data_IF_496731451654
#
_entry.id   IF_496731451654
#
_cell.length_a   1.000
_cell.length_b   1.000
_cell.length_c   1.000
_cell.angle_alpha   90.00
_cell.angle_beta   90.00
_cell.angle_gamma   90.00
#
_symmetry.space_group_name_H-M   'P 1'
#
loop_
_entity.id
_entity.type
_entity.pdbx_description
1 polymer ?
#
# COMPACT_ATOMS: atom_id res chain seq x y z
N UNK A 1 12.36 -58.04 68.64
CA UNK A 1 11.33 -57.47 69.67
C UNK A 1 11.97 -55.65 68.92
N UNK A 2 11.55 -54.91 68.12
CA UNK A 2 10.18 -53.76 68.65
C UNK A 2 10.88 -53.01 69.80
N UNK A 3 11.40 -51.61 70.16
CA UNK A 3 10.84 -50.58 69.28
C UNK A 3 11.22 -49.31 70.06
N UNK A 4 11.68 -47.98 69.79
CA UNK A 4 11.58 -47.63 67.98
C UNK A 4 12.75 -46.10 68.17
N UNK A 5 12.32 -45.44 66.63
CA UNK A 5 13.20 -43.92 66.68
C UNK A 5 12.19 -43.10 65.74
N UNK A 6 11.91 -41.85 66.13
CA UNK A 6 10.70 -41.15 65.27
C UNK A 6 11.31 -40.85 63.99
N UNK A 7 10.56 -40.77 63.26
CA UNK A 7 10.50 -40.67 61.64
C UNK A 7 10.17 -38.74 61.51
N UNK A 8 11.32 -38.55 61.32
CA UNK A 8 10.83 -36.64 60.93
C UNK A 8 10.06 -36.41 59.53
N UNK A 9 8.96 -36.24 59.47
CA UNK A 9 8.29 -35.79 58.62
C UNK A 9 8.47 -34.33 57.97
N UNK A 10 9.12 -34.39 56.81
CA UNK A 10 9.39 -33.23 56.18
C UNK A 10 8.12 -32.71 55.05
N UNK A 11 7.34 -32.11 55.92
CA UNK A 11 5.76 -31.79 54.87
C UNK A 11 6.71 -30.28 54.02
N UNK A 12 7.19 -31.03 52.64
CA UNK A 12 6.83 -30.03 51.53
C UNK A 12 5.60 -29.31 50.90
N UNK A 13 5.26 -28.07 51.43
CA UNK A 13 4.24 -27.75 50.84
C UNK A 13 4.20 -27.31 49.16
N UNK A 14 4.21 -27.81 48.42
CA UNK A 14 3.99 -27.51 46.82
C UNK A 14 3.02 -26.37 47.17
N UNK A 15 3.39 -24.68 46.78
CA UNK A 15 2.59 -24.10 46.51
C UNK A 15 2.48 -23.60 44.67
N UNK A 16 1.33 -24.86 44.33
CA UNK A 16 1.35 -24.53 43.18
C UNK A 16 0.59 -23.07 42.23
N UNK A 17 1.72 -22.27 41.75
CA UNK A 17 1.16 -20.91 41.43
C UNK A 17 0.39 -21.12 40.16
N UNK A 18 -1.12 -20.71 40.15
CA UNK A 18 -1.56 -21.12 39.20
C UNK A 18 -1.52 -19.75 38.24
N UNK A 19 -0.67 -19.98 37.41
CA UNK A 19 -0.80 -18.63 36.22
C UNK A 19 -2.26 -18.40 35.46
N UNK A 20 -2.76 -18.01 35.24
CA UNK A 20 -3.87 -17.71 34.22
C UNK A 20 -3.55 -16.62 33.71
N UNK A 21 -2.76 -17.19 32.63
CA UNK A 21 -2.95 -15.97 31.39
C UNK A 21 -4.34 -15.53 31.44
N UNK A 22 -4.47 -14.10 32.11
CA UNK A 22 -5.57 -13.23 31.72
C UNK A 22 -5.10 -12.36 30.93
N UNK A 23 -5.99 -12.90 29.46
CA UNK A 23 -5.93 -12.46 28.01
C UNK A 23 -6.12 -11.38 28.06
N UNK A 24 -5.36 -10.53 27.91
CA UNK A 24 -5.81 -8.80 28.42
C UNK A 24 -6.65 -8.26 27.13
N UNK A 25 -7.61 -7.98 27.30
CA UNK A 25 -8.77 -7.22 26.70
C UNK A 25 -8.48 -5.79 26.04
N UNK A 26 -7.95 -6.14 24.93
CA UNK A 26 -7.54 -5.27 23.67
C UNK A 26 -8.68 -3.60 23.89
N UNK A 27 -8.27 -2.97 23.87
CA UNK A 27 -9.13 -1.95 23.79
C UNK A 27 -10.01 -1.61 22.50
N UNK A 28 -11.13 -1.10 22.85
CA UNK A 28 -11.72 -0.65 21.48
C UNK A 28 -11.33 -0.26 20.43
N UNK A 29 -10.36 1.20 21.18
CA UNK A 29 -9.60 2.12 20.17
C UNK A 29 -8.37 0.44 19.27
N UNK A 30 -7.70 -0.14 19.81
CA UNK A 30 -7.01 -1.32 19.33
C UNK A 30 -7.81 -1.86 18.47
N UNK A 31 -9.07 -2.08 18.34
CA UNK A 31 -9.89 -3.26 17.65
C UNK A 31 -10.57 -2.16 16.08
N UNK A 32 -10.43 -0.83 16.18
CA UNK A 32 -11.36 0.05 15.40
C UNK A 32 -10.65 0.04 14.20
N UNK A 33 -11.23 0.71 13.56
CA UNK A 33 -10.61 1.14 11.98
C UNK A 33 -10.48 2.91 12.38
N UNK A 34 -9.63 3.42 11.90
CA UNK A 34 -9.20 4.85 11.82
C UNK A 34 -8.95 5.83 10.91
N UNK A 35 -9.58 6.71 10.43
CA UNK A 35 -9.45 7.78 9.66
C UNK A 35 -8.11 8.18 10.32
N UNK A 36 -7.18 8.61 9.35
CA UNK A 36 -6.07 9.87 9.51
C UNK A 36 -6.20 11.08 9.51
N UNK A 37 -7.78 11.25 9.60
CA UNK A 37 -7.93 13.00 9.92
C UNK A 37 -7.03 13.90 9.15
N UNK A 38 -7.62 15.31 9.44
CA UNK A 38 -6.33 16.48 9.63
C UNK A 38 -5.09 16.25 10.13
N UNK A 39 -4.06 16.54 9.15
CA UNK A 39 -4.38 17.47 7.83
C UNK A 39 -4.06 16.79 6.93
N UNK A 40 -4.11 15.20 6.93
CA UNK A 40 -3.78 14.08 5.82
C UNK A 40 -5.28 14.38 5.35
N UNK A 41 -6.35 14.05 5.23
CA UNK A 41 -7.53 13.53 5.25
C UNK A 41 -8.39 14.96 5.21
N UNK A 42 -9.04 15.49 4.10
CA UNK A 42 -9.29 16.53 3.77
C UNK A 42 -11.09 16.54 3.80
N UNK A 43 -11.66 17.64 3.13
CA UNK A 43 -12.92 17.69 2.06
C UNK A 43 -12.48 17.05 0.82
N UNK A 44 -12.06 16.71 0.77
CA UNK A 44 -11.35 16.17 -1.13
C UNK A 44 -10.84 15.07 -1.46
N UNK A 45 -10.47 14.44 -2.19
CA UNK A 45 -9.88 12.74 -2.31
C UNK A 45 -8.79 12.83 -2.23
N UNK A 46 -8.32 11.87 -1.19
CA UNK A 46 -7.29 11.41 -0.73
C UNK A 46 -6.92 9.80 -0.89
N UNK A 47 -6.07 9.21 -1.01
CA UNK A 47 -5.76 7.65 -1.59
C UNK A 47 -4.14 7.51 -1.94
N UNK A 48 -4.42 6.20 -2.25
CA UNK A 48 -2.74 5.83 -3.44
C UNK A 48 -1.43 6.56 -2.12
N UNK A 49 -1.45 5.46 -1.45
CA UNK A 49 -0.57 5.68 -0.54
C UNK A 49 1.33 4.68 -0.41
N UNK A 50 2.29 5.50 0.12
CA UNK A 50 3.40 4.36 0.61
C UNK A 50 4.08 5.19 1.69
N UNK A 51 5.20 4.20 1.84
CA UNK A 51 5.86 4.94 3.37
C UNK A 51 6.94 4.32 2.91
N UNK A 52 8.53 5.01 3.36
CA UNK A 52 9.75 4.73 3.53
C UNK A 52 9.96 4.43 5.47
N UNK A 53 10.93 3.95 5.32
CA UNK A 53 11.18 3.28 6.85
C UNK A 53 11.00 4.18 7.99
N UNK A 54 11.62 5.48 7.21
CA UNK A 54 11.49 6.74 8.45
C UNK A 54 10.19 6.93 9.05
N UNK A 55 9.45 6.49 8.08
CA UNK A 55 7.70 7.12 8.23
C UNK A 55 7.25 8.19 7.78
N UNK A 56 7.98 8.78 6.73
CA UNK A 56 7.47 9.56 5.74
C UNK A 56 6.83 8.84 4.33
N UNK A 57 5.47 9.37 4.92
CA UNK A 57 4.44 9.05 3.43
C UNK A 57 4.24 9.85 2.40
N UNK A 58 4.23 9.06 0.69
CA UNK A 58 3.75 9.85 0.04
C UNK A 58 2.66 9.11 -0.37
N UNK A 59 1.87 10.05 -1.08
CA UNK A 59 0.39 9.91 -0.96
C UNK A 59 -0.28 10.87 -2.23
N UNK A 60 -1.40 10.44 -2.98
CA UNK A 60 -2.17 11.12 -3.62
C UNK A 60 -3.53 12.56 -2.98
N UNK A 61 -3.31 13.36 -3.26
CA UNK A 61 -4.61 14.42 -2.67
C UNK A 61 -5.51 15.29 -3.99
N UNK A 62 -6.64 15.43 -3.71
CA UNK A 62 -7.26 16.36 -4.83
C UNK A 62 -7.30 17.95 -4.12
N UNK A 63 -6.58 18.02 -3.18
CA UNK A 63 -6.96 19.25 -2.37
C UNK A 63 -6.04 20.49 -3.19
N UNK A 64 -7.40 21.18 -3.23
CA UNK A 64 -6.93 22.38 -3.61
C UNK A 64 -6.14 23.84 -2.84
N UNK A 65 -6.62 23.82 -1.70
CA UNK A 65 -5.17 24.47 -0.92
C UNK A 65 -4.00 24.95 -1.04
N UNK A 66 -3.77 23.53 -2.10
CA UNK A 66 -2.08 23.30 -1.34
C UNK A 66 -2.25 22.66 -3.42
N UNK A 67 -2.63 22.64 -4.22
CA UNK A 67 -2.60 22.29 -5.61
C UNK A 67 -1.61 23.08 -6.30
N UNK A 68 -0.84 22.43 -7.08
CA UNK A 68 0.32 22.99 -8.08
C UNK A 68 -0.43 24.03 -9.00
N UNK A 69 -1.53 23.67 -9.73
CA UNK A 69 -2.12 24.58 -9.91
C UNK A 69 -3.55 24.64 -9.95
N UNK A 70 -4.06 25.54 -10.13
CA UNK A 70 -5.87 25.50 -9.56
C UNK A 70 -6.80 24.93 -10.57
N UNK A 71 -6.97 24.12 -10.18
CA UNK A 71 -7.99 22.95 -10.16
C UNK A 71 -7.04 21.64 -11.03
N UNK A 72 -6.29 21.18 -10.02
CA UNK A 72 -5.57 19.78 -10.46
C UNK A 72 -6.28 18.98 -10.06
N UNK A 73 -5.82 17.85 -11.02
CA UNK A 73 -7.53 16.35 -10.65
C UNK A 73 -6.86 15.72 -9.61
N UNK A 74 -5.47 15.57 -8.89
CA UNK A 74 -4.82 15.14 -7.84
C UNK A 74 -3.28 15.46 -8.16
N UNK A 75 -2.61 15.63 -7.15
CA UNK A 75 -1.21 16.25 -6.84
C UNK A 75 -0.76 14.98 -5.60
N UNK A 76 0.78 14.78 -6.34
CA UNK A 76 1.64 13.98 -5.02
C UNK A 76 1.95 14.99 -4.04
N UNK A 77 1.74 14.66 -2.16
CA UNK A 77 2.55 14.81 -1.47
C UNK A 77 3.09 13.99 -0.31
N UNK A 78 4.09 14.43 0.21
CA UNK A 78 5.13 13.78 1.21
C UNK A 78 4.44 14.42 2.46
N UNK A 79 3.99 13.91 3.33
CA UNK A 79 3.91 13.93 4.43
C UNK A 79 4.92 13.11 5.72
N UNK A 80 5.29 13.59 6.94
CA UNK A 80 5.84 12.78 7.87
C UNK A 80 5.15 12.81 9.18
N UNK A 81 4.92 11.81 10.04
CA UNK A 81 4.40 11.53 11.71
C UNK A 81 5.24 12.08 12.30
N UNK A 82 4.79 12.98 13.36
CA UNK A 82 5.34 13.79 14.79
C UNK A 82 4.47 12.52 15.98
N UNK A 83 5.64 12.15 16.00
CA UNK A 83 5.59 11.47 17.82
C UNK A 83 5.20 11.71 18.80
N UNK A 84 5.95 13.14 19.14
CA UNK A 84 5.49 13.69 20.40
C UNK A 84 4.27 14.37 20.22
N UNK A 85 3.84 14.76 19.27
CA UNK A 85 2.50 14.85 19.21
C UNK A 85 1.37 13.94 19.05
N UNK A 86 1.78 12.74 18.19
CA UNK A 86 0.83 11.70 18.15
C UNK A 86 -0.12 12.08 16.69
N UNK A 87 0.23 13.24 15.97
CA UNK A 87 -0.26 13.88 14.70
C UNK A 87 0.37 13.56 13.62
N UNK A 88 0.01 13.89 12.47
CA UNK A 88 1.18 14.12 11.00
C UNK A 88 1.07 15.82 11.05
N UNK A 89 2.41 16.30 10.54
CA UNK A 89 2.40 17.57 10.46
C UNK A 89 1.72 17.26 9.03
N UNK A 90 1.73 19.56 8.95
CA UNK A 90 1.30 20.06 7.42
C UNK A 90 2.02 18.84 5.90
N UNK A 91 1.15 18.28 4.99
CA UNK A 91 1.75 17.57 4.11
C UNK A 91 2.55 18.46 3.44
N UNK A 92 3.11 18.33 2.32
CA UNK A 92 3.90 18.98 1.56
C UNK A 92 3.80 18.34 0.13
N UNK A 93 2.97 19.56 -0.78
CA UNK A 93 3.28 19.34 -2.21
C UNK A 93 4.16 19.41 -2.97
N UNK A 94 4.58 17.98 -3.76
CA UNK A 94 6.10 17.81 -4.52
C UNK A 94 6.73 18.59 -5.38
N UNK A 95 5.43 19.32 -5.68
CA UNK A 95 5.64 20.93 -6.80
C UNK A 95 6.33 19.98 -8.20
N UNK A 96 7.02 21.26 -8.95
CA UNK A 96 7.37 21.01 -10.24
C UNK A 96 9.37 20.62 -9.48
N UNK A 97 9.65 19.90 -10.17
CA UNK A 97 9.23 19.28 -11.28
C UNK A 97 8.32 17.60 -11.49
N UNK A 98 8.78 17.52 -10.22
CA UNK A 98 7.70 16.30 -9.51
C UNK A 98 6.24 16.29 -10.17
N UNK A 99 5.11 16.78 -9.83
CA UNK A 99 3.94 17.36 -10.26
C UNK A 99 4.00 17.78 -11.07
N UNK A 100 3.56 17.32 -12.82
CA UNK A 100 3.49 18.04 -14.05
C UNK A 100 2.29 18.89 -13.90
N UNK A 101 2.97 20.36 -14.51
CA UNK A 101 1.77 20.90 -14.94
C UNK A 101 0.92 20.90 -15.30
N UNK A 102 -0.60 21.14 -15.62
CA UNK A 102 -2.22 20.37 -16.23
C UNK A 102 -1.59 21.33 -17.91
N UNK A 103 -1.84 20.21 -18.30
CA UNK A 103 -1.62 20.52 -20.34
C UNK A 103 -2.88 21.01 -20.57
N UNK A 104 -2.82 22.64 -20.73
CA UNK A 104 -4.21 23.39 -20.67
C UNK A 104 -4.39 23.77 -22.14
N UNK A 105 -3.41 23.35 -22.92
CA UNK A 105 -3.51 23.95 -24.66
C UNK A 105 -3.75 22.23 -25.60
N UNK A 106 -3.57 21.16 -25.51
CA UNK A 106 -3.78 20.04 -25.75
C UNK A 106 -5.31 19.22 -25.00
N UNK A 107 -6.57 19.50 -26.17
CA UNK A 107 -7.66 18.67 -26.04
C UNK A 107 -7.72 17.15 -26.79
N UNK A 108 -8.47 16.14 -26.11
CA UNK A 108 -9.09 16.29 -24.99
C UNK A 108 -8.56 15.76 -24.04
N UNK A 109 -7.46 15.55 -23.88
CA UNK A 109 -6.77 15.08 -22.43
C UNK A 109 -5.74 16.22 -21.52
N UNK A 110 -6.34 16.26 -20.64
CA UNK A 110 -5.56 17.23 -19.62
C UNK A 110 -4.55 16.88 -19.08
N UNK A 111 -3.12 16.49 -20.28
CA UNK A 111 -2.25 15.49 -19.53
C UNK A 111 -1.68 16.22 -18.38
N UNK A 112 -0.82 15.14 -16.81
CA UNK A 112 -0.47 15.99 -15.67
C UNK A 112 -1.01 14.94 -14.60
N UNK A 113 -1.35 13.71 -14.73
CA UNK A 113 -2.18 13.22 -13.71
C UNK A 113 -1.40 12.26 -13.43
N UNK A 114 -0.79 13.02 -12.10
CA UNK A 114 -0.02 11.84 -11.51
C UNK A 114 -0.93 11.31 -10.13
N UNK A 115 -0.35 10.03 -9.91
CA UNK A 115 -0.85 9.42 -9.24
C UNK A 115 -0.23 8.10 -8.60
N UNK A 116 -0.82 7.24 -7.60
CA UNK A 116 -0.35 6.11 -7.57
C UNK A 116 0.93 5.84 -6.82
N UNK A 117 1.81 6.99 -6.39
CA UNK A 117 3.35 6.66 -5.86
C UNK A 117 3.51 6.00 -4.73
N UNK A 118 4.56 5.36 -4.77
CA UNK A 118 5.15 4.31 -4.35
C UNK A 118 6.83 5.31 -3.91
N UNK A 119 7.30 5.08 -2.94
CA UNK A 119 8.42 5.90 -2.27
C UNK A 119 9.18 4.21 -1.48
N UNK A 120 10.36 4.38 -2.11
CA UNK A 120 11.20 3.17 -1.44
C UNK A 120 11.70 3.60 0.02
N UNK A 121 11.90 2.20 0.27
CA UNK A 121 12.31 2.27 2.03
C UNK A 121 13.48 3.23 2.30
N UNK A 122 14.43 3.49 1.79
CA UNK A 122 14.98 4.44 2.08
C UNK A 122 14.78 6.21 1.80
N UNK A 123 13.64 6.13 1.29
CA UNK A 123 12.84 7.43 1.06
C UNK A 123 13.40 8.52 -0.31
N UNK A 124 14.84 7.80 -0.64
CA UNK A 124 15.20 8.82 -1.84
C UNK A 124 14.47 8.37 -3.30
N UNK A 125 14.67 7.31 -3.67
CA UNK A 125 13.21 6.94 -4.91
C UNK A 125 12.09 7.30 -4.73
N UNK A 126 11.03 7.79 -5.81
CA UNK A 126 9.31 7.48 -5.96
C UNK A 126 9.03 7.10 -7.40
N UNK A 127 8.34 6.24 -7.26
CA UNK A 127 7.78 5.60 -8.73
C UNK A 127 6.24 6.17 -8.58
N UNK A 128 5.95 6.28 -9.81
CA UNK A 128 4.24 6.69 -10.20
C UNK A 128 3.84 6.58 -11.42
N UNK A 129 2.52 6.44 -11.45
CA UNK A 129 1.60 6.62 -12.82
C UNK A 129 1.31 8.19 -13.07
N UNK A 130 2.07 8.19 -14.06
CA UNK A 130 1.65 9.42 -14.80
C UNK A 130 0.98 9.60 -16.66
N UNK A 131 0.41 10.38 -17.11
CA UNK A 131 -0.05 10.32 -18.17
C UNK A 131 0.76 11.77 -19.09
N UNK A 132 1.65 12.18 -18.49
CA UNK A 132 2.80 13.60 -18.78
C UNK A 132 3.11 13.05 -20.12
N UNK A 133 3.30 11.96 -20.95
CA UNK A 133 3.71 11.18 -22.26
C UNK A 133 2.85 10.83 -22.89
N UNK A 134 1.27 10.61 -22.49
CA UNK A 134 -0.03 10.38 -23.49
C UNK A 134 0.32 10.70 -24.22
N UNK A 135 -0.38 9.52 -25.09
CA UNK A 135 -0.58 9.60 -27.00
C UNK A 135 -2.03 8.14 -27.03
N UNK A 136 -1.81 8.84 -28.61
CA UNK A 136 -3.41 7.68 -28.76
C UNK A 136 -3.00 6.35 -29.21
N UNK A 137 -3.23 5.45 -27.77
CA UNK A 137 -3.08 4.09 -27.93
C UNK A 137 -2.89 4.02 -26.11
N UNK A 138 -1.49 4.28 -25.77
CA UNK A 138 -1.16 4.66 -24.30
C UNK A 138 -1.38 5.93 -24.29
N UNK A 139 -2.22 5.85 -22.61
CA UNK A 139 -2.57 7.18 -21.99
C UNK A 139 -1.98 6.80 -20.52
N UNK A 140 -1.09 6.27 -20.18
CA UNK A 140 -0.46 6.01 -18.96
C UNK A 140 0.95 5.31 -18.49
N UNK A 141 1.67 5.85 -18.53
CA UNK A 141 3.01 5.30 -17.84
C UNK A 141 3.72 5.33 -16.31
N UNK A 142 4.57 4.41 -15.88
CA UNK A 142 5.17 4.54 -14.91
C UNK A 142 6.56 5.24 -15.24
N UNK A 143 6.45 6.06 -14.27
CA UNK A 143 7.89 7.38 -14.08
C UNK A 143 8.30 6.87 -12.58
N UNK A 144 9.43 7.28 -12.60
CA UNK A 144 11.05 7.69 -11.74
C UNK A 144 11.25 9.11 -11.18
N UNK A 145 11.32 9.22 -9.99
CA UNK A 145 12.12 10.29 -9.41
C UNK A 145 12.99 10.24 -8.27
N UNK A 146 14.47 10.87 -8.05
CA UNK A 146 15.41 10.78 -7.53
C UNK A 146 15.43 11.62 -6.71
N UNK A 147 15.73 11.57 -5.21
CA UNK A 147 16.12 12.08 -3.90
C UNK A 147 17.80 12.79 -3.91
N UNK A 148 18.08 13.64 -5.06
CA UNK A 148 19.85 13.97 -5.21
C UNK A 148 19.97 15.49 -4.30
N UNK A 149 20.84 15.03 -3.52
CA UNK A 149 21.24 16.04 -2.44
C UNK A 149 19.94 16.93 -1.24
N UNK A 150 19.20 16.39 -1.34
CA UNK A 150 17.98 16.53 -0.78
C UNK A 150 16.75 17.27 -1.71
N UNK A 151 16.82 17.22 -3.40
CA UNK A 151 15.94 17.97 -4.13
C UNK A 151 15.60 16.55 -5.10
N UNK A 152 14.16 16.21 -4.78
CA UNK A 152 13.69 15.38 -6.08
C UNK A 152 14.30 15.97 -7.70
N UNK A 153 14.80 14.98 -8.68
CA UNK A 153 15.00 15.14 -10.08
C UNK A 153 13.93 15.46 -10.66
N UNK A 154 13.75 15.83 -11.85
CA UNK A 154 12.69 15.46 -13.08
C UNK A 154 12.23 14.29 -13.30
N UNK A 155 11.19 14.05 -13.22
CA UNK A 155 10.87 12.36 -13.75
C UNK A 155 11.22 11.67 -15.03
N UNK A 156 11.67 10.74 -14.55
CA UNK A 156 12.52 10.00 -16.13
C UNK A 156 10.98 8.62 -16.01
N UNK A 157 10.83 8.48 -17.81
CA UNK A 157 10.03 7.42 -17.79
C UNK A 157 10.69 5.98 -17.69
N UNK A 158 10.42 5.10 -17.00
CA UNK A 158 10.50 4.20 -16.83
C UNK A 158 10.41 2.95 -17.87
N UNK A 159 12.07 2.70 -18.69
CA UNK A 159 11.80 1.80 -20.23
C UNK A 159 11.43 0.75 -20.17
N UNK A 160 11.20 0.31 -21.68
CA UNK A 160 10.54 -1.24 -21.85
C UNK A 160 12.19 -2.00 -21.09
N UNK A 161 11.50 -3.46 -20.55
CA UNK A 161 10.34 -3.96 -20.34
C UNK A 161 8.95 -3.44 -19.32
N UNK A 162 9.05 -2.69 -18.94
CA UNK A 162 8.23 -1.66 -17.67
C UNK A 162 7.60 -1.54 -18.97
N UNK A 163 7.31 -0.07 -19.13
CA UNK A 163 6.16 0.51 -19.90
C UNK A 163 6.28 0.15 -21.69
N UNK A 164 5.18 -0.04 -21.90
CA UNK A 164 4.60 -0.51 -23.34
C UNK A 164 3.37 -0.15 -23.98
N UNK A 165 3.52 0.24 -25.02
CA UNK A 165 2.16 0.67 -26.15
C UNK A 165 1.02 0.23 -26.01
N UNK A 166 0.97 -0.58 -25.39
CA UNK A 166 -0.34 -1.31 -24.69
C UNK A 166 -0.97 -1.36 -23.43
N UNK A 167 0.43 -1.63 -22.68
CA UNK A 167 -0.25 -2.15 -21.09
C UNK A 167 -0.60 -0.91 -20.17
N UNK A 168 -0.79 0.58 -20.58
CA UNK A 168 -1.39 0.95 -19.57
C UNK A 168 -0.47 0.82 -17.70
N UNK A 169 0.49 0.85 -17.96
CA UNK A 169 1.17 0.28 -16.61
C UNK A 169 0.96 1.26 -15.60
N UNK A 170 0.08 0.80 -14.54
CA UNK A 170 -0.24 1.59 -13.19
C UNK A 170 0.72 0.88 -11.99
N UNK A 171 -0.15 1.63 -10.84
CA UNK A 171 0.05 0.91 -9.25
C UNK A 171 1.28 0.23 -9.17
N UNK A 172 2.53 1.05 -9.43
CA UNK A 172 3.82 0.58 -8.85
C UNK A 172 3.97 0.37 -7.45
N UNK A 173 4.69 -0.55 -6.94
CA UNK A 173 4.80 -1.39 -5.79
C UNK A 173 6.74 -1.93 -5.80
N UNK A 174 7.62 -1.22 -5.47
CA UNK A 174 9.18 -0.98 -4.73
C UNK A 174 9.00 -2.14 -3.37
N UNK A 175 9.28 -3.65 -3.32
CA UNK A 175 8.81 -4.33 -2.13
C UNK A 175 10.31 -4.20 -1.62
N UNK A 176 10.17 -4.89 -0.11
CA UNK A 176 11.35 -4.69 1.02
C UNK A 176 12.89 -4.73 0.61
N UNK A 177 13.03 -5.57 -0.80
CA UNK A 177 14.42 -5.78 -1.30
C UNK A 177 14.99 -4.42 -1.90
N UNK A 178 14.42 -3.61 -2.42
CA UNK A 178 14.88 -2.47 -3.33
C UNK A 178 14.91 -3.02 -4.61
N UNK A 179 14.76 -4.19 -4.80
CA UNK A 179 15.31 -4.41 -6.15
C UNK A 179 13.77 -4.99 -7.12
N UNK A 180 13.13 -5.86 -6.72
CA UNK A 180 11.65 -5.77 -6.71
C UNK A 180 10.80 -5.04 -7.05
N UNK A 181 10.39 -4.85 -8.20
CA UNK A 181 9.12 -4.15 -8.78
C UNK A 181 7.89 -4.42 -9.38
N UNK A 182 7.09 -4.69 -8.33
CA UNK A 182 5.56 -5.01 -8.65
C UNK A 182 4.78 -3.97 -9.64
N UNK A 183 3.81 -4.15 -10.31
CA UNK A 183 2.98 -3.17 -10.76
C UNK A 183 1.54 -3.97 -11.79
N UNK A 184 0.48 -2.92 -12.22
CA UNK A 184 -0.56 -3.45 -12.78
C UNK A 184 -0.55 -3.39 -14.13
N UNK A 185 -0.89 -3.88 -15.08
CA UNK A 185 -0.94 -4.33 -16.75
C UNK A 185 -1.40 -4.71 -17.19
N UNK A 186 -2.39 -4.23 -18.27
CA UNK A 186 -3.07 -4.97 -19.30
C UNK A 186 -2.39 -5.34 -20.17
N UNK A 187 -1.24 -5.05 -20.34
CA UNK A 187 0.11 -6.40 -21.82
C UNK A 187 -0.93 -7.22 -21.90
N UNK A 188 -0.52 -8.06 -23.25
CA UNK A 188 -0.57 -9.14 -23.64
C UNK A 188 -0.43 -10.57 -22.45
N UNK A 189 -1.26 -11.64 -22.38
CA UNK A 189 -0.76 -12.68 -22.01
C UNK A 189 -1.20 -12.66 -20.42
N UNK A 190 -2.18 -11.66 -20.28
CA UNK A 190 -2.78 -11.73 -18.83
C UNK A 190 -3.76 -12.84 -18.55
N UNK A 191 -4.24 -12.46 -17.44
CA UNK A 191 -5.60 -13.33 -17.03
C UNK A 191 -6.91 -12.69 -17.30
N UNK A 192 -6.96 -11.39 -17.25
CA UNK A 192 -8.05 -10.50 -16.96
C UNK A 192 -8.20 -9.22 -17.72
N UNK A 193 -8.23 -8.32 -16.81
CA UNK A 193 -7.99 -6.94 -17.57
C UNK A 193 -6.96 -6.27 -16.49
N UNK A 194 -7.11 -6.10 -16.36
CA UNK A 194 -5.16 -5.04 -15.19
C UNK A 194 -5.07 -6.58 -14.43
N UNK A 195 -3.95 -7.23 -14.76
CA UNK A 195 -2.71 -7.71 -14.15
C UNK A 195 -2.17 -7.35 -13.32
N UNK A 196 -1.24 -8.48 -12.06
CA UNK A 196 -0.11 -7.41 -11.56
C UNK A 196 1.08 -8.45 -12.02
N UNK A 197 2.00 -8.00 -12.02
CA UNK A 197 3.36 -8.60 -12.88
C UNK A 197 4.67 -7.80 -11.92
N UNK A 198 5.54 -8.75 -11.66
CA UNK A 198 6.47 -8.14 -11.17
C UNK A 198 7.55 -8.40 -11.74
N UNK A 199 8.86 -7.52 -12.00
CA UNK A 199 10.21 -7.42 -12.38
C UNK A 199 11.25 -7.00 -11.25
N UNK A 200 12.88 -7.39 -11.78
CA UNK A 200 13.89 -7.23 -11.14
C UNK A 200 14.94 -6.52 -11.66
N UNK A 201 15.48 -6.23 -11.16
CA UNK A 201 16.66 -5.50 -11.28
C UNK A 201 17.84 -6.47 -11.80
N UNK A 202 18.51 -6.61 -12.74
CA UNK A 202 19.99 -7.05 -13.01
C UNK A 202 20.82 -6.66 -12.44
N UNK A 203 22.27 -7.22 -12.38
CA UNK A 203 23.54 -7.42 -12.14
C UNK A 203 23.92 -5.44 -12.19
N UNK A 204 23.56 -4.88 -13.81
CA UNK A 204 23.87 -4.04 -14.46
C UNK A 204 22.84 -2.82 -13.71
N UNK A 205 21.90 -3.19 -12.77
CA UNK A 205 20.71 -1.90 -12.60
C UNK A 205 19.26 -2.11 -13.63
N UNK A 206 19.51 -2.52 -14.62
CA UNK A 206 18.18 -3.28 -15.51
C UNK A 206 17.41 -3.85 -15.15
N UNK A 207 16.17 -3.33 -15.99
CA UNK A 207 14.86 -4.17 -15.14
C UNK A 207 14.93 -5.34 -16.19
N UNK A 208 14.51 -6.40 -15.78
CA UNK A 208 14.32 -7.69 -16.16
C UNK A 208 12.43 -7.54 -16.98
N UNK A 209 12.48 -8.75 -17.76
CA UNK A 209 11.07 -8.96 -18.21
C UNK A 209 10.48 -9.27 -17.19
N UNK A 210 8.94 -8.45 -17.20
CA UNK A 210 8.11 -8.58 -15.98
C UNK A 210 7.18 -10.10 -16.18
N UNK A 211 7.28 -10.43 -14.96
CA UNK A 211 6.46 -11.86 -14.58
C UNK A 211 4.96 -11.78 -14.13
N UNK A 212 3.91 -11.98 -15.16
CA UNK A 212 2.23 -12.31 -14.42
C UNK A 212 2.78 -13.05 -13.05
N UNK A 213 1.93 -12.71 -12.09
CA UNK A 213 1.96 -12.74 -10.81
C UNK A 213 1.10 -14.48 -10.36
N UNK A 214 0.35 -14.89 -11.71
CA UNK A 214 -0.43 -16.13 -11.51
C UNK A 214 -1.60 -16.56 -11.21
N UNK A 215 -2.02 -17.50 -11.09
CA UNK A 215 -3.29 -17.59 -10.82
C UNK A 215 -4.08 -17.69 -9.62
N UNK A 216 -3.20 -17.52 -8.37
CA UNK A 216 -3.23 -17.04 -7.57
C UNK A 216 -3.26 -15.76 -7.12
N UNK A 217 -2.86 -14.92 -7.67
CA UNK A 217 -3.06 -13.50 -7.35
C UNK A 217 -3.71 -13.00 -8.57
N UNK A 218 -3.57 -13.29 -9.82
CA UNK A 218 -4.45 -12.90 -10.70
C UNK A 218 -5.57 -13.75 -11.26
N UNK A 219 -6.68 -12.82 -12.33
CA UNK A 219 -8.12 -13.50 -12.43
C UNK A 219 -8.48 -12.96 -13.78
N UNK A 220 -9.79 -13.77 -14.24
CA UNK A 220 -10.36 -12.93 -14.86
C UNK A 220 -10.98 -11.51 -14.89
N UNK A 221 -10.81 -11.22 -13.63
CA UNK A 221 -11.21 -9.72 -13.00
C UNK A 221 -9.95 -8.71 -13.22
N UNK A 222 -10.21 -7.34 -12.55
CA UNK A 222 -8.79 -6.96 -12.24
C UNK A 222 -8.21 -7.02 -11.17
N UNK A 223 -6.98 -7.07 -11.14
CA UNK A 223 -5.82 -6.61 -9.83
C UNK A 223 -4.91 -6.35 -9.91
N UNK A 224 -4.76 -5.42 -9.17
CA UNK A 224 -3.49 -4.22 -8.92
C UNK A 224 -3.38 -3.15 -7.57
N UNK A 225 -2.70 -2.48 -7.48
CA UNK A 225 -2.02 -2.14 -6.07
C UNK A 225 -1.41 -3.37 -5.01
N UNK A 226 -0.24 -4.23 -5.53
CA UNK A 226 0.53 -4.75 -4.80
C UNK A 226 1.17 -4.28 -3.34
N UNK A 227 1.21 -5.09 -2.01
CA UNK A 227 1.99 -5.04 -1.19
C UNK A 227 2.45 -6.24 -0.83
N UNK A 228 4.01 -6.27 -0.34
CA UNK A 228 4.45 -7.60 1.03
C UNK A 228 4.56 -7.18 2.25
N UNK A 229 4.76 -8.06 2.78
CA UNK A 229 5.19 -7.78 4.16
C UNK A 229 6.25 -8.97 4.46
N UNK A 230 7.25 -8.83 5.43
CA UNK A 230 8.40 -9.29 5.54
C UNK A 230 8.06 -10.92 6.00
N UNK A 231 7.28 -11.67 6.38
CA UNK A 231 6.35 -12.83 6.54
C UNK A 231 6.03 -13.44 5.19
N UNK A 232 6.12 -12.76 3.87
CA UNK A 232 5.68 -13.05 2.87
C UNK A 232 4.48 -13.03 2.42
N UNK A 233 3.37 -12.62 2.99
CA UNK A 233 1.93 -12.12 3.14
C UNK A 233 1.70 -11.22 2.10
N UNK A 234 1.24 -11.26 1.01
CA UNK A 234 0.96 -10.14 0.01
C UNK A 234 -0.31 -9.91 0.45
N UNK A 235 -0.80 -8.39 -0.30
CA UNK A 235 -1.86 -7.90 -0.46
C UNK A 235 -2.55 -7.25 -1.49
N UNK A 236 -3.86 -6.98 -1.92
CA UNK A 236 -3.72 -6.38 -3.14
C UNK A 236 -5.06 -5.88 -3.06
N UNK A 237 -5.64 -5.26 -4.24
CA UNK A 237 -6.90 -4.77 -4.67
C UNK A 237 -7.29 -5.61 -6.01
N UNK A 238 -8.07 -6.62 -6.02
CA UNK A 238 -9.33 -7.09 -7.25
C UNK A 238 -10.96 -6.56 -7.25
N UNK A 239 -10.88 -6.93 -8.28
CA UNK A 239 -12.80 -6.94 -8.39
C UNK A 239 -13.23 -7.88 -8.71
N UNK A 240 -12.58 -8.95 -8.00
CA UNK A 240 -13.20 -10.27 -8.23
C UNK A 240 -14.96 -10.53 -8.30
N UNK A 241 -15.45 -11.61 -8.33
CA UNK A 241 -17.14 -11.74 -7.99
C UNK A 241 -16.51 -12.31 -6.36
N UNK A 242 -17.66 -11.89 -5.28
CA UNK A 242 -18.26 -12.57 -4.40
C UNK A 242 -17.32 -11.79 -3.24
N UNK A 243 -16.61 -10.51 -3.74
CA UNK A 243 -16.24 -9.47 -2.39
C UNK A 243 -17.63 -8.57 -1.97
N UNK A 244 -17.54 -7.80 -1.30
CA UNK A 244 -17.77 -6.45 -0.43
C UNK A 244 -18.37 -5.39 -1.11
N UNK A 245 -17.72 -5.12 -1.81
CA UNK A 245 -17.87 -3.61 -2.92
C UNK A 245 -17.34 -4.16 -4.24
N UNK A 246 -16.95 -2.80 -4.76
CA UNK A 246 -16.68 -2.68 -6.63
C UNK A 246 -15.42 -3.11 -6.44
N UNK A 247 -14.20 -3.00 -5.69
CA UNK A 247 -12.98 -3.00 -5.49
C UNK A 247 -12.84 -3.45 -3.99
N UNK A 248 -12.13 -4.60 -3.94
CA UNK A 248 -11.79 -5.11 -2.15
C UNK A 248 -10.66 -5.34 -2.09
N UNK A 249 -10.14 -5.38 -0.65
CA UNK A 249 -8.76 -5.77 -0.71
C UNK A 249 -8.54 -7.70 -0.43
N UNK A 250 -7.73 -7.99 -0.87
CA UNK A 250 -7.64 -9.76 -0.68
C UNK A 250 -6.15 -9.78 -0.55
N UNK A 251 -5.78 -10.90 0.53
CA UNK A 251 -4.30 -11.26 0.40
C UNK A 251 -3.74 -12.48 0.56
N UNK A 252 -2.83 -12.92 0.23
CA UNK A 252 -2.73 -14.42 0.22
C UNK A 252 -1.23 -14.37 0.64
N UNK A 253 -0.49 -15.78 0.95
CA UNK A 253 0.75 -16.55 1.53
C UNK A 253 1.93 -16.63 0.17
N UNK A 254 2.84 -16.24 0.19
CA UNK A 254 3.81 -16.73 -0.82
C UNK A 254 4.24 -17.98 -0.53
N UNK A 255 4.15 -19.31 -1.18
CA UNK A 255 4.45 -20.61 -1.27
C UNK A 255 6.03 -20.59 -1.63
N UNK A 256 6.54 -19.85 -2.50
CA UNK A 256 7.66 -20.07 -3.81
C UNK A 256 7.50 -18.97 -4.47
N UNK A 257 8.43 -18.88 -5.50
CA UNK A 257 9.02 -18.12 -6.27
C UNK A 257 7.90 -18.12 -7.27
N UNK A 258 7.05 -17.04 -7.29
CA UNK A 258 5.53 -16.88 -8.35
C UNK A 258 5.01 -18.07 -7.92
N UNK A 259 5.07 -18.56 -6.82
CA UNK A 259 3.90 -19.97 -6.18
C UNK A 259 2.62 -18.85 -4.86
N UNK A 260 1.58 -19.08 -5.05
CA UNK A 260 0.67 -18.02 -3.70
C UNK A 260 -0.46 -19.28 -3.70
N UNK A 261 -0.70 -19.18 -2.31
CA UNK A 261 -1.73 -19.82 -1.81
C UNK A 261 -3.10 -18.98 -1.60
N UNK A 262 -3.89 -19.91 -1.13
CA UNK A 262 -5.66 -19.01 -1.59
C UNK A 262 -5.54 -17.94 -1.07
N UNK A 263 -5.69 -17.03 -2.07
CA UNK A 263 -6.59 -15.46 -1.89
C UNK A 263 -7.41 -15.89 -0.68
N UNK A 264 -7.69 -14.68 -0.08
CA UNK A 264 -8.68 -14.76 1.10
C UNK A 264 -9.22 -13.05 0.95
N UNK A 265 -10.73 -12.83 1.35
CA UNK A 265 -10.62 -11.41 1.06
C UNK A 265 -10.62 -11.10 2.71
N UNK A 266 -10.04 -10.00 3.16
CA UNK A 266 -10.11 -9.45 3.99
C UNK A 266 -10.86 -8.94 5.44
N UNK A 267 -12.48 -9.11 4.60
CA UNK A 267 -13.76 -9.36 5.33
C UNK A 267 -14.08 -7.59 5.92
N UNK A 268 -14.92 -7.65 6.75
CA UNK A 268 -16.23 -6.17 6.09
C UNK A 268 -15.41 -5.21 6.88
N UNK A 269 -14.47 -5.69 8.22
CA UNK A 269 -13.82 -4.37 8.98
C UNK A 269 -12.74 -3.44 7.62
N UNK A 270 -12.41 -4.35 6.93
CA UNK A 270 -11.46 -3.75 5.45
C UNK A 270 -11.96 -3.30 4.42
N UNK A 271 -12.76 -4.39 4.30
CA UNK A 271 -13.63 -3.93 3.09
C UNK A 271 -15.38 -3.69 3.30
N UNK A 272 -15.52 -3.10 2.63
CA UNK A 272 -17.43 -2.00 2.71
C UNK A 272 -17.95 -2.45 1.52
N UNK A 273 -19.09 -1.96 1.66
CA UNK A 273 -20.35 -2.22 0.55
C UNK A 273 -19.30 -1.05 -0.32
N UNK A 274 -17.95 -0.31 -0.69
CA UNK A 274 -17.99 0.90 -1.33
C UNK A 274 -16.92 0.15 -2.03
N UNK A 275 -15.46 1.26 -1.92
CA UNK A 275 -14.31 0.71 -2.79
C UNK A 275 -13.17 1.10 -1.76
N UNK A 276 -12.39 -0.20 -1.95
CA UNK A 276 -11.23 -0.57 -0.50
C UNK A 276 -10.44 -0.86 -1.30
N UNK A 277 -9.08 -0.14 -1.39
CA UNK A 277 -8.11 0.09 -2.39
C UNK A 277 -6.89 0.34 -1.90
N UNK A 278 -5.62 0.11 -2.61
CA UNK A 278 -4.21 0.55 -2.26
C UNK A 278 -3.81 0.03 -0.22
N UNK A 279 -3.72 -1.01 -0.37
CA UNK A 279 -3.26 -1.74 0.51
C UNK A 279 -1.60 -1.12 0.59
N UNK A 280 -1.40 -0.78 2.08
CA UNK A 280 -0.60 -0.12 2.33
C UNK A 280 0.37 -0.58 3.51
N UNK A 281 1.50 -0.71 4.16
CA UNK A 281 2.24 -1.69 4.77
C UNK A 281 3.19 -0.02 5.75
N UNK A 282 2.79 0.61 6.66
CA UNK A 282 3.65 1.35 7.40
C UNK A 282 5.03 0.82 8.13
N UNK A 283 5.85 1.43 8.29
CA UNK A 283 7.19 0.96 8.99
C UNK A 283 6.67 0.71 10.88
N UNK A 284 7.57 -0.79 10.91
CA UNK A 284 6.68 -1.23 12.51
C UNK A 284 6.19 -2.23 12.24
N UNK A 285 5.23 -2.49 11.20
CA UNK A 285 4.98 -3.42 10.48
C UNK A 285 3.29 -4.22 11.71
N UNK A 286 3.30 -2.78 12.67
CA UNK A 286 2.18 -3.81 13.20
C UNK A 286 0.77 -3.02 12.85
N UNK A 287 0.62 -2.07 12.20
CA UNK A 287 -0.32 -0.93 11.70
C UNK A 287 -0.39 -1.72 9.90
N UNK A 288 -1.56 -1.32 9.21
CA UNK A 288 -2.43 -1.57 8.00
C UNK A 288 -2.88 -0.53 7.37
N UNK A 289 -2.45 0.30 6.03
CA UNK A 289 -3.17 1.39 5.71
C UNK A 289 -3.74 0.81 4.79
N UNK A 290 -4.97 1.56 3.67
CA UNK A 290 -5.83 1.85 2.73
C UNK A 290 -6.15 2.88 2.55
N UNK A 291 -6.82 3.51 1.43
CA UNK A 291 -8.05 4.58 1.43
C UNK A 291 -9.60 3.92 0.56
N UNK A 292 -10.49 4.19 1.06
CA UNK A 292 -12.07 3.77 1.33
C UNK A 292 -12.79 5.40 0.66
N UNK A 293 -13.90 4.70 0.04
CA UNK A 293 -14.97 5.59 0.09
C UNK A 293 -16.15 5.14 0.73
N UNK A 294 -15.65 4.82 2.17
CA UNK A 294 -16.32 4.73 3.03
C UNK A 294 -17.39 5.37 3.54
N UNK A 295 -18.81 5.33 4.17
CA UNK A 295 -19.27 6.85 4.63
C UNK A 295 -19.63 6.72 6.49
N UNK A 296 -19.37 5.47 6.85
CA UNK A 296 -19.13 5.61 8.33
C UNK A 296 -18.07 6.64 9.44
N UNK A 297 -16.86 6.70 8.29
CA UNK A 297 -16.12 7.67 9.10
C UNK A 297 -15.27 8.43 8.41
N UNK A 298 -16.03 9.38 7.10
CA UNK A 298 -15.44 10.04 6.05
C UNK A 298 -15.24 11.44 6.42
N UNK A 299 -14.19 11.82 5.74
CA UNK A 299 -14.13 13.57 5.78
C UNK A 299 -14.68 14.33 4.02
N UNK A 300 -13.96 13.31 3.19
CA UNK A 300 -14.38 13.38 1.72
C UNK A 300 -14.82 11.92 0.95
N UNK A 301 -14.21 12.05 -0.29
CA UNK A 301 -15.25 11.01 -1.08
C UNK A 301 -14.44 9.86 -1.29
N UNK A 302 -13.59 10.39 -1.11
CA UNK A 302 -12.08 9.16 -0.54
C UNK A 302 -11.39 9.58 0.53
N UNK A 303 -11.05 8.75 1.50
CA UNK A 303 -10.20 9.18 3.07
C UNK A 303 -8.88 7.77 3.15
N UNK A 304 -8.00 8.16 3.83
CA UNK A 304 -7.17 7.19 4.12
C UNK A 304 -7.57 6.42 5.23
N UNK A 305 -7.36 5.35 5.85
CA UNK A 305 -7.52 4.35 6.86
C UNK A 305 -6.33 3.57 7.32
N UNK A 306 -6.46 3.11 8.57
CA UNK A 306 -5.82 2.24 9.26
C UNK A 306 -6.47 1.55 10.02
N UNK A 307 -5.63 -0.02 10.21
CA UNK A 307 -5.73 -0.28 11.42
C UNK A 307 -4.78 -1.06 12.08
N UNK A 308 -4.26 -1.23 13.14
CA UNK A 308 -4.06 -2.35 13.54
C UNK A 308 -3.79 -3.88 12.98
N UNK A 309 -2.78 -4.24 12.12
CA UNK A 309 -2.26 -5.64 11.38
C UNK A 309 -3.23 -6.48 12.04
N UNK A 310 -2.88 -6.94 13.15
CA UNK A 310 -3.34 -8.10 14.33
C UNK A 310 -4.84 -8.24 14.45
N UNK A 311 -5.70 -6.95 13.58
CA UNK A 311 -6.93 -7.39 13.21
C UNK A 311 -7.60 -7.63 11.89
N UNK A 312 -6.58 -7.98 11.21
CA UNK A 312 -6.74 -8.68 10.10
C UNK A 312 -6.88 -10.28 10.23
N UNK A 313 -7.64 -10.42 9.82
CA UNK A 313 -8.33 -11.83 9.99
C UNK A 313 -7.78 -12.89 8.75
N UNK A 314 -6.48 -13.29 9.10
CA UNK A 314 -5.67 -14.71 8.39
C UNK A 314 -6.61 -15.67 8.22
N UNK A 315 -6.73 -16.68 7.37
CA UNK A 315 -7.33 -17.93 7.52
C UNK A 315 -6.84 -18.93 8.36
#
# INVERSE_FOLDING_TARGET
MKSEMPFLSLIVALSIASFTLQAQERSWIDLAVHNFGAPINTIWAEGELSFADDGTMVYCSARQDMAVVEGDPKDLYIATFNEETGSWNEPVNMGIPVNAAPATDVHPLRAGDDREPWITADGNTIYFRSDRNASDGNPIDLFVTNKVNGAWSEPELLPYPISTDEGNEHCPAVLQDGVTLCFASMRAGGYGGSDIYCTQKDEDGSWMEPINQGPGINTAAEEFHFTQDKDGMVYFTSTRPGGYGGRDIYGAMQLGANEWGPSFNLGPQINTSAEDMCPALPPGADSFSWFSSRQDNNLGSFDIFWTKKANIRTP
#
